data_IF_502013744334
#
_entry.id   IF_502013744334
#
_cell.length_a   1.000
_cell.length_b   1.000
_cell.length_c   1.000
_cell.angle_alpha   90.00
_cell.angle_beta   90.00
_cell.angle_gamma   90.00
#
_symmetry.space_group_name_H-M   'P 1'
#
loop_
_entity.id
_entity.type
_entity.pdbx_description
1 polymer ?
#
# COMPACT_ATOMS: atom_id res chain seq x y z
N UNK A 1 5.16 -2.83 -18.32
CA UNK A 1 3.89 -3.05 -17.27
C UNK A 1 4.80 -2.03 -16.25
N UNK A 2 4.02 -0.92 -15.16
CA UNK A 2 4.58 -0.85 -14.31
C UNK A 2 5.24 -1.47 -13.07
N UNK A 3 6.60 -1.52 -13.49
CA UNK A 3 7.14 -2.44 -11.92
C UNK A 3 7.05 -1.79 -10.98
N UNK A 4 6.12 -2.07 -10.01
CA UNK A 4 6.34 -1.21 -8.51
C UNK A 4 5.64 -0.19 -8.36
N UNK A 5 4.41 -0.39 -9.23
CA UNK A 5 3.24 0.34 -8.92
C UNK A 5 2.01 -0.87 -8.41
N UNK A 6 1.28 -0.45 -7.29
CA UNK A 6 0.14 -1.61 -7.14
C UNK A 6 -1.22 -0.62 -6.66
N UNK A 7 -1.97 -0.95 -6.92
CA UNK A 7 -3.39 -0.48 -6.47
C UNK A 7 -4.25 -1.64 -5.18
N UNK A 8 -4.52 -1.27 -4.42
CA UNK A 8 -5.41 -2.69 -3.56
C UNK A 8 -6.59 -2.03 -3.12
N UNK A 9 -7.64 -2.68 -3.11
CA UNK A 9 -8.94 -2.93 -2.73
C UNK A 9 -9.89 -3.90 -2.84
N UNK A 10 -10.93 -4.34 -2.30
CA UNK A 10 -11.67 -5.59 -2.33
C UNK A 10 -13.25 -5.08 -2.08
N UNK A 11 -14.01 -6.02 -1.46
CA UNK A 11 -15.12 -5.45 -0.80
C UNK A 11 -15.14 -5.77 0.14
N UNK A 12 -14.36 -5.63 1.32
CA UNK A 12 -14.15 -5.66 2.65
C UNK A 12 -13.54 -4.60 2.97
N UNK A 13 -12.56 -3.37 2.16
CA UNK A 13 -11.73 -2.86 2.33
C UNK A 13 -12.85 -1.20 2.07
N UNK A 14 -12.83 -0.25 2.67
CA UNK A 14 -13.75 1.16 2.69
C UNK A 14 -12.78 1.90 1.81
N UNK A 15 -11.44 1.75 1.86
CA UNK A 15 -10.35 2.65 0.81
C UNK A 15 -9.85 2.07 -0.04
N UNK A 16 -8.98 2.81 -1.05
CA UNK A 16 -8.27 2.03 -1.85
C UNK A 16 -6.86 2.38 -1.62
N UNK A 17 -6.28 1.52 -1.86
CA UNK A 17 -4.24 1.99 -1.57
C UNK A 17 -4.02 1.60 -3.05
N UNK A 18 -2.65 3.09 -2.84
CA UNK A 18 -1.82 2.97 -4.08
C UNK A 18 -0.35 3.18 -3.10
N UNK A 19 0.09 1.71 -4.48
CA UNK A 19 1.70 1.78 -3.41
C UNK A 19 2.93 2.67 -4.95
N UNK A 20 3.25 3.11 -4.60
CA UNK A 20 4.80 4.04 -4.86
C UNK A 20 5.74 3.42 -4.26
N UNK A 21 6.21 2.54 -5.05
CA UNK A 21 6.73 1.94 -4.85
C UNK A 21 8.65 3.16 -5.01
N UNK A 22 8.74 3.70 -5.83
CA UNK A 22 9.83 3.93 -6.52
C UNK A 22 9.51 5.79 -5.26
N UNK A 23 8.97 6.09 -5.11
CA UNK A 23 8.38 7.31 -3.81
C UNK A 23 8.81 6.67 -2.03
N UNK A 24 8.68 5.46 -2.31
CA UNK A 24 8.88 4.47 -0.84
C UNK A 24 7.57 5.11 0.46
N UNK A 25 6.21 5.28 -0.36
CA UNK A 25 5.22 5.10 -0.01
C UNK A 25 3.69 4.30 -0.25
N UNK A 26 2.49 4.16 0.48
CA UNK A 26 1.68 3.82 0.43
C UNK A 26 0.02 4.99 0.50
N UNK A 27 -0.35 5.40 -0.80
CA UNK A 27 -1.17 6.43 -0.76
C UNK A 27 -2.50 5.58 0.05
N UNK A 28 -3.60 6.59 0.73
CA UNK A 28 -4.78 6.03 1.10
C UNK A 28 -5.72 7.03 0.50
N UNK A 29 -6.84 6.82 0.06
CA UNK A 29 -8.08 7.30 -0.77
C UNK A 29 -8.91 6.84 -0.71
N UNK A 30 -9.99 7.63 -0.40
CA UNK A 30 -11.51 7.49 -0.57
C UNK A 30 -11.37 6.16 -2.42
N UNK A 31 -12.74 5.59 -1.80
CA UNK A 31 -12.75 5.50 -3.33
C UNK A 31 -13.55 5.44 -4.25
N UNK A 32 -14.15 6.97 -4.25
CA UNK A 32 -14.35 8.03 -4.69
C UNK A 32 -13.25 8.97 -5.27
N UNK A 33 -12.17 8.38 -4.71
CA UNK A 33 -10.28 9.05 -5.13
C UNK A 33 -9.94 10.01 -4.56
N UNK A 34 -10.65 11.08 -3.50
CA UNK A 34 -10.01 11.56 -2.99
C UNK A 34 -8.81 11.31 -1.66
N UNK A 35 -8.18 11.91 -1.69
CA UNK A 35 -7.01 11.75 -0.75
C UNK A 35 -7.08 11.41 0.74
N UNK A 36 -6.69 10.68 1.54
CA UNK A 36 -6.88 10.67 2.85
C UNK A 36 -5.65 10.68 3.86
N UNK A 37 -4.33 9.79 3.02
CA UNK A 37 -3.57 10.03 3.92
C UNK A 37 -2.20 9.25 3.17
N UNK A 38 -1.10 9.24 3.65
CA UNK A 38 -0.22 8.26 3.15
C UNK A 38 0.90 7.61 4.13
N UNK A 39 1.72 6.65 4.17
CA UNK A 39 2.66 5.87 4.68
C UNK A 39 3.77 6.11 4.09
N UNK A 40 4.79 6.87 4.90
CA UNK A 40 5.98 6.51 3.81
C UNK A 40 7.05 6.05 4.73
N UNK A 41 8.13 5.45 4.12
CA UNK A 41 9.47 4.48 4.23
C UNK A 41 10.51 4.18 3.66
N UNK A 42 11.84 4.55 3.70
CA UNK A 42 13.07 4.03 2.34
C UNK A 42 12.55 2.53 2.55
N UNK A 43 12.09 2.05 3.72
CA UNK A 43 11.84 0.01 3.31
C UNK A 43 11.02 -0.19 2.34
N UNK A 44 10.31 0.87 1.87
CA UNK A 44 8.95 0.63 0.68
C UNK A 44 9.33 0.47 -0.30
N UNK A 45 10.54 1.25 -0.52
CA UNK A 45 11.55 1.83 -1.81
C UNK A 45 11.55 0.19 -2.21
N UNK A 46 11.16 -0.45 -3.75
CA UNK A 46 11.08 -1.63 -4.39
C UNK A 46 10.27 -2.85 -4.11
N UNK A 47 8.97 -2.25 -3.52
CA UNK A 47 8.15 -3.04 -3.29
C UNK A 47 7.36 -3.35 -4.39
N UNK A 48 7.19 -4.65 -4.12
CA UNK A 48 6.49 -5.54 -5.69
C UNK A 48 5.28 -6.08 -5.53
N UNK A 49 4.59 -6.38 -3.97
CA UNK A 49 3.26 -6.46 -4.16
C UNK A 49 2.76 -5.59 -2.46
N UNK A 50 1.29 -5.60 -2.28
CA UNK A 50 0.48 -4.61 -1.23
C UNK A 50 -0.86 -5.63 -1.27
N UNK A 51 -1.02 -5.88 -0.33
CA UNK A 51 -2.24 -6.30 0.18
C UNK A 51 -2.67 -5.34 1.64
N UNK A 52 -4.03 -4.83 2.09
CA UNK A 52 -4.16 -4.05 3.22
C UNK A 52 -5.03 -5.29 4.23
N UNK A 53 -5.01 -5.00 4.97
CA UNK A 53 -5.97 -5.91 6.16
C UNK A 53 -6.17 -4.39 7.19
N UNK A 54 -7.69 -4.33 6.66
CA UNK A 54 -7.84 -2.90 7.24
C UNK A 54 -9.10 -3.08 9.07
N UNK A 55 -9.05 -4.26 9.14
CA UNK A 55 -9.90 -4.96 10.22
C UNK A 55 -8.72 -5.01 11.24
N UNK A 56 -7.31 -5.46 10.54
CA UNK A 56 -6.58 -5.53 11.30
C UNK A 56 -5.36 -4.42 11.84
N UNK A 57 -5.74 -3.37 10.81
CA UNK A 57 -4.64 -2.22 10.74
C UNK A 57 -3.22 -2.75 10.34
N UNK A 58 -3.41 -3.09 9.23
CA UNK A 58 -2.01 -3.67 8.86
C UNK A 58 -1.83 -3.70 7.01
N UNK A 59 -1.06 -2.84 6.70
CA UNK A 59 -0.50 -2.80 5.70
C UNK A 59 0.73 -4.23 4.91
N UNK A 60 0.73 -4.96 3.90
CA UNK A 60 1.43 -6.01 4.07
C UNK A 60 2.30 -5.66 2.61
N UNK A 61 3.56 -5.62 1.95
CA UNK A 61 4.14 -5.35 1.22
C UNK A 61 5.15 -6.50 0.92
N UNK A 62 5.58 -6.93 -0.46
CA UNK A 62 6.66 -7.71 -0.59
C UNK A 62 8.01 -6.81 -1.13
N UNK A 63 9.09 -6.83 -0.53
CA UNK A 63 9.88 -6.50 -0.64
C UNK A 63 11.40 -7.02 -0.47
N UNK A 64 12.26 -7.17 -2.24
CA UNK A 64 13.03 -8.50 -2.27
C UNK A 64 12.95 -9.72 -1.92
N UNK A 65 11.58 -10.41 -1.74
CA UNK A 65 11.26 -11.84 -1.72
C UNK A 65 10.88 -11.79 -0.45
N UNK A 66 10.90 -10.63 1.04
CA UNK A 66 10.22 -10.48 2.21
C UNK A 66 9.33 -9.34 2.38
N UNK A 67 8.36 -10.19 3.51
CA UNK A 67 6.80 -9.23 3.80
C UNK A 67 7.45 -8.06 4.49
N UNK A 68 7.09 -7.30 4.74
CA UNK A 68 7.53 -5.79 5.46
C UNK A 68 5.66 -5.78 5.81
N UNK A 69 5.51 -5.06 7.10
CA UNK A 69 4.28 -5.01 7.66
C UNK A 69 4.27 -3.73 8.45
N UNK A 70 3.35 -2.80 8.06
CA UNK A 70 3.05 -1.51 8.56
C UNK A 70 1.96 -1.65 9.38
N UNK A 71 1.76 -1.07 10.62
CA UNK A 71 1.12 -0.99 11.33
C UNK A 71 0.31 0.51 11.84
N UNK A 72 -0.70 0.55 11.38
CA UNK A 72 -1.68 1.95 11.72
C UNK A 72 -3.23 1.87 12.56
#
# INVERSE_FOLDING_TARGET
GLVGSAIYTDDETEKLYVLDAAGGRVVVLAKTGEYESQYTAEAIKGATGLVVDEKAGKIYLIVGGRVLSIKY
#
